data_IF_869407425211
#
_entry.id   IF_869407425211
#
_cell.length_a   1.000
_cell.length_b   1.000
_cell.length_c   1.000
_cell.angle_alpha   90.00
_cell.angle_beta   90.00
_cell.angle_gamma   90.00
#
_symmetry.space_group_name_H-M   'P 1'
#
loop_
_entity.id
_entity.type
_entity.pdbx_description
1 polymer ?
#
# COMPACT_ATOMS: atom_id res chain seq x y z
N UNK A 1 -3.98 -20.12 -1.21
CA UNK A 1 -4.13 -18.95 -1.54
C UNK A 1 -2.64 -18.34 -0.71
N UNK A 2 -1.82 -17.66 -1.22
CA UNK A 2 -0.81 -17.31 -0.97
C UNK A 2 -0.86 -15.36 -1.02
N UNK A 3 -0.93 -14.81 0.01
CA UNK A 3 -0.27 -13.55 0.63
C UNK A 3 1.13 -12.98 -0.08
N UNK A 4 1.25 -11.68 -0.11
CA UNK A 4 2.72 -11.18 -0.74
C UNK A 4 4.05 -11.97 -0.27
N UNK A 5 4.14 -12.00 1.13
CA UNK A 5 5.11 -12.66 1.30
C UNK A 5 5.35 -14.35 1.38
N UNK A 6 4.36 -14.87 1.21
CA UNK A 6 4.42 -16.38 1.05
C UNK A 6 4.68 -16.45 -0.60
N UNK A 7 4.62 -15.54 -1.51
CA UNK A 7 4.48 -15.82 -3.18
C UNK A 7 6.01 -16.08 -3.25
N UNK A 8 7.15 -14.90 -2.84
CA UNK A 8 8.81 -15.27 -2.84
C UNK A 8 9.37 -16.85 -3.01
N UNK A 9 8.25 -17.31 -2.00
CA UNK A 9 9.16 -18.87 -1.72
C UNK A 9 8.31 -19.91 -2.53
N UNK A 10 7.13 -19.51 -2.63
CA UNK A 10 6.60 -20.20 -3.39
C UNK A 10 6.19 -20.98 -4.83
N UNK A 11 6.63 -19.62 -5.63
CA UNK A 11 6.83 -19.51 -7.29
C UNK A 11 7.55 -20.94 -7.89
N UNK A 12 8.56 -21.26 -6.93
CA UNK A 12 9.44 -22.15 -7.38
C UNK A 12 9.16 -23.71 -6.91
N UNK A 13 7.91 -23.77 -5.92
CA UNK A 13 7.94 -24.77 -5.19
C UNK A 13 6.41 -24.97 -5.60
N UNK A 14 5.85 -24.70 -6.18
CA UNK A 14 3.96 -24.89 -6.57
C UNK A 14 4.39 -25.88 -8.01
N UNK A 15 5.37 -25.68 -8.52
CA UNK A 15 5.54 -26.27 -10.01
C UNK A 15 3.98 -26.35 -10.78
N UNK A 16 3.70 -26.67 -11.28
CA UNK A 16 1.80 -27.11 -12.22
C UNK A 16 0.58 -27.08 -11.16
N UNK A 17 1.13 -27.03 -9.92
CA UNK A 17 -0.46 -27.30 -9.67
C UNK A 17 -0.90 -25.61 -9.62
N UNK A 18 -2.36 -25.30 -10.04
CA UNK A 18 -3.40 -24.27 -10.44
C UNK A 18 -2.80 -23.58 -9.32
N UNK A 19 -2.09 -22.86 -8.91
CA UNK A 19 -2.17 -21.50 -7.61
C UNK A 19 -3.13 -20.26 -7.82
N UNK A 20 -3.64 -19.78 -6.63
CA UNK A 20 -4.95 -18.41 -6.91
C UNK A 20 -3.90 -17.75 -5.97
N UNK A 21 -3.20 -15.73 -6.25
CA UNK A 21 -3.30 -15.40 -5.45
C UNK A 21 -4.20 -14.47 -4.88
N UNK A 22 -4.59 -13.97 -3.60
CA UNK A 22 -5.39 -13.06 -3.02
C UNK A 22 -4.37 -11.77 -2.16
N UNK A 23 -5.00 -11.13 -1.88
CA UNK A 23 -4.71 -10.07 -1.26
C UNK A 23 -2.95 -9.62 -1.10
N UNK A 24 -2.75 -9.41 -3.12
CA UNK A 24 -1.24 -8.86 -3.11
C UNK A 24 -1.60 -7.57 -3.91
N UNK A 25 -0.94 -6.80 -3.05
CA UNK A 25 -1.31 -5.24 -3.60
C UNK A 25 -0.39 -4.77 -5.15
N UNK A 26 0.37 -5.75 -5.42
CA UNK A 26 1.33 -5.24 -6.79
C UNK A 26 1.55 -7.19 -7.54
N UNK A 27 0.91 -7.57 -8.08
CA UNK A 27 0.95 -8.96 -8.70
C UNK A 27 2.38 -8.80 -9.78
N UNK A 28 2.40 -7.83 -10.45
CA UNK A 28 3.23 -7.06 -11.52
C UNK A 28 4.70 -7.34 -10.83
N UNK A 29 4.58 -6.06 -10.26
CA UNK A 29 5.94 -5.52 -9.70
C UNK A 29 6.46 -6.62 -8.35
N UNK A 30 5.54 -7.81 -8.45
CA UNK A 30 6.16 -8.85 -7.41
C UNK A 30 5.96 -10.50 -8.20
N UNK A 31 6.47 -10.12 -9.36
CA UNK A 31 6.20 -11.07 -10.26
C UNK A 31 5.49 -12.38 -10.43
N UNK A 32 4.40 -12.18 -9.97
CA UNK A 32 3.35 -13.20 -10.37
C UNK A 32 2.78 -13.24 -11.87
N UNK A 33 2.99 -12.22 -11.95
CA UNK A 33 1.75 -11.66 -13.35
C UNK A 33 2.94 -11.21 -14.52
N UNK A 34 2.59 -11.50 -15.57
CA UNK A 34 2.63 -10.48 -16.47
C UNK A 34 2.31 -8.90 -16.33
N UNK A 35 1.16 -9.31 -16.64
CA UNK A 35 0.23 -8.01 -16.61
C UNK A 35 -1.09 -8.37 -15.91
N UNK A 36 -1.88 -7.29 -16.44
CA UNK A 36 -3.34 -7.47 -15.27
C UNK A 36 -4.71 -8.57 -16.25
N UNK A 37 -4.30 -8.32 -17.61
CA UNK A 37 -5.17 -9.23 -18.66
C UNK A 37 -4.68 -10.14 -18.63
N UNK A 38 -3.00 -10.82 -18.49
CA UNK A 38 -3.18 -11.88 -18.67
C UNK A 38 -1.29 -12.14 -17.46
N UNK A 39 -1.90 -13.64 -17.18
CA UNK A 39 -0.59 -14.26 -16.02
C UNK A 39 0.16 -14.35 -16.51
N UNK A 40 0.68 -14.81 -17.87
CA UNK A 40 1.80 -15.33 -18.29
C UNK A 40 2.75 -16.55 -18.14
N UNK A 41 1.69 -17.35 -16.64
CA UNK A 41 1.56 -18.39 -16.43
C UNK A 41 0.31 -18.83 -16.58
N UNK A 42 0.46 -20.39 -17.03
CA UNK A 42 -0.78 -21.32 -16.89
C UNK A 42 -1.04 -21.92 -15.77
N UNK A 43 -0.78 -21.80 -15.08
CA UNK A 43 -0.96 -22.27 -13.53
C UNK A 43 -1.27 -20.68 -12.46
N UNK A 44 -0.86 -19.68 -12.71
CA UNK A 44 -1.46 -18.92 -12.08
C UNK A 44 -2.13 -17.91 -12.16
N UNK A 45 -3.18 -17.55 -11.48
CA UNK A 45 -3.84 -16.28 -11.74
C UNK A 45 -4.72 -15.80 -10.37
N UNK A 46 -4.88 -14.55 -9.90
CA UNK A 46 -5.34 -14.21 -8.78
C UNK A 46 -6.45 -13.00 -8.74
N UNK A 47 -6.26 -12.32 -7.35
CA UNK A 47 -7.60 -10.91 -7.54
C UNK A 47 -6.50 -9.93 -6.45
N UNK A 48 -6.50 -9.24 -7.27
CA UNK A 48 -5.50 -7.79 -6.52
C UNK A 48 -6.29 -7.06 -5.27
N UNK A 49 -6.17 -6.42 -4.41
CA UNK A 49 -6.76 -6.14 -3.51
C UNK A 49 -6.78 -4.50 -3.62
N UNK A 50 -6.14 -3.89 -4.25
CA UNK A 50 -5.53 -2.35 -4.28
C UNK A 50 -6.59 -1.49 -5.67
N UNK A 51 -7.02 -0.70 -5.30
CA UNK A 51 -7.29 0.40 -6.32
C UNK A 51 -5.66 0.78 -6.88
N UNK A 52 -5.71 0.87 -8.04
CA UNK A 52 -4.43 1.45 -8.29
C UNK A 52 -4.04 2.90 -8.21
N UNK A 53 -2.59 3.27 -7.82
CA UNK A 53 -2.64 4.38 -7.35
C UNK A 53 -3.03 5.59 -8.05
N UNK A 54 -2.56 5.28 -9.29
CA UNK A 54 -3.58 6.99 -10.13
C UNK A 54 -4.74 7.12 -10.16
N UNK A 55 -5.55 5.88 -9.34
CA UNK A 55 -7.16 6.11 -9.41
C UNK A 55 -7.38 6.71 -7.92
N UNK A 56 -6.42 6.45 -7.19
CA UNK A 56 -6.84 6.84 -5.73
C UNK A 56 -5.76 8.42 -5.82
N UNK A 57 -4.82 8.61 -6.11
CA UNK A 57 -4.43 10.31 -6.62
C UNK A 57 -5.45 11.04 -7.85
N UNK A 58 -6.20 10.55 -8.48
CA UNK A 58 -7.14 11.26 -8.93
C UNK A 58 -8.18 11.54 -8.07
N UNK A 59 -9.01 10.70 -7.40
CA UNK A 59 -10.01 11.25 -6.49
C UNK A 59 -9.03 12.05 -5.35
N UNK A 60 -8.30 11.31 -5.02
CA UNK A 60 -7.84 12.72 -3.98
C UNK A 60 -7.11 14.05 -4.29
N UNK A 61 -7.03 14.22 -5.39
CA UNK A 61 -6.66 15.44 -6.15
C UNK A 61 -7.84 16.37 -6.64
N UNK A 62 -9.35 15.35 -6.67
CA UNK A 62 -10.25 16.43 -7.03
C UNK A 62 -11.01 17.36 -5.50
N UNK A 63 -10.90 16.56 -4.71
CA UNK A 63 -11.05 16.88 -3.36
C UNK A 63 -9.74 17.80 -2.78
N UNK A 64 -8.50 17.52 -2.74
CA UNK A 64 -7.60 18.13 -2.02
C UNK A 64 -6.26 18.32 -2.69
N UNK A 65 -5.89 19.54 -3.12
CA UNK A 65 -4.50 19.16 -4.29
C UNK A 65 -2.89 19.69 -3.49
N UNK A 66 -2.56 18.43 -2.85
CA UNK A 66 -1.38 19.05 -1.79
C UNK A 66 0.01 19.50 -3.31
N UNK A 67 0.37 19.88 -3.34
CA UNK A 67 2.13 20.06 -3.95
C UNK A 67 3.19 18.96 -3.39
N UNK A 68 2.83 19.60 -2.24
CA UNK A 68 4.18 18.31 -1.63
C UNK A 68 3.30 16.88 -0.86
N UNK A 69 3.64 16.18 -1.11
CA UNK A 69 2.71 14.73 -0.25
C UNK A 69 4.05 13.82 0.58
N UNK A 70 3.70 13.60 1.47
CA UNK A 70 4.15 13.13 2.24
C UNK A 70 4.23 11.14 2.17
N UNK A 71 5.26 10.61 2.56
CA UNK A 71 4.97 8.99 2.39
C UNK A 71 5.72 8.55 4.04
N UNK A 72 5.37 7.84 4.93
CA UNK A 72 6.65 7.24 5.80
C UNK A 72 6.49 5.41 5.19
N UNK A 73 7.60 5.25 5.23
CA UNK A 73 8.25 3.58 4.25
C UNK A 73 8.95 2.91 5.86
N UNK A 74 8.81 1.90 5.95
CA UNK A 74 9.01 0.67 6.93
C UNK A 74 10.49 -0.21 5.73
N UNK A 75 11.56 -0.09 6.35
CA UNK A 75 12.40 -0.71 4.92
C UNK A 75 12.13 -2.01 4.75
N UNK A 76 12.02 -2.46 5.88
CA UNK A 76 11.47 -4.25 5.90
C UNK A 76 10.54 -4.76 5.17
N UNK A 77 9.56 -3.22 4.43
CA UNK A 77 8.08 -3.54 3.50
C UNK A 77 8.53 -3.49 2.04
N UNK A 78 8.95 -4.36 1.35
CA UNK A 78 8.84 -4.26 0.00
C UNK A 78 7.69 -3.88 -0.45
N UNK A 79 6.29 -3.79 -0.34
CA UNK A 79 4.97 -3.56 -1.17
C UNK A 79 5.11 -1.88 -0.87
N UNK A 80 5.97 -1.53 0.96
CA UNK A 80 6.09 0.02 1.21
C UNK A 80 6.85 0.73 -0.21
N UNK A 81 7.92 0.07 -0.51
CA UNK A 81 8.88 0.54 -1.33
C UNK A 81 7.95 0.82 -2.77
N UNK A 82 7.48 -0.32 -3.51
CA UNK A 82 6.99 -0.43 -4.62
C UNK A 82 6.20 0.38 -4.68
N UNK A 83 4.79 0.70 -3.96
CA UNK A 83 4.04 1.81 -3.47
C UNK A 83 5.05 3.59 -3.70
N UNK A 84 5.98 3.63 -2.78
CA UNK A 84 6.27 4.56 -3.24
C UNK A 84 7.26 5.22 -4.43
N UNK A 85 7.39 4.10 -5.34
CA UNK A 85 8.33 3.90 -6.77
C UNK A 85 7.06 4.42 -7.17
N UNK A 86 5.90 3.66 -7.43
CA UNK A 86 4.28 4.19 -8.25
C UNK A 86 4.24 5.58 -7.48
N UNK A 87 4.23 6.06 -6.69
CA UNK A 87 4.07 7.45 -6.22
C UNK A 87 4.70 8.36 -6.76
N UNK A 88 6.49 7.96 -7.02
CA UNK A 88 7.48 8.72 -7.92
C UNK A 88 6.95 9.20 -9.10
N UNK A 89 6.70 7.81 -10.09
CA UNK A 89 6.78 7.64 -11.89
C UNK A 89 5.48 8.67 -11.50
N UNK A 90 4.56 8.69 -10.90
CA UNK A 90 2.95 9.83 -11.22
C UNK A 90 3.18 11.33 -10.84
N UNK A 91 4.19 11.63 -10.03
CA UNK A 91 4.24 12.93 -9.49
C UNK A 91 4.13 13.92 -10.27
N UNK A 92 5.13 13.69 -11.66
CA UNK A 92 4.99 14.61 -12.68
C UNK A 92 3.65 14.90 -13.47
N UNK A 93 2.65 13.94 -13.22
CA UNK A 93 1.29 13.98 -14.04
C UNK A 93 0.39 14.54 -13.07
N UNK A 94 0.80 14.32 -12.10
CA UNK A 94 0.13 14.97 -10.58
C UNK A 94 0.49 16.33 -10.18
N UNK A 95 1.50 16.93 -10.59
CA UNK A 95 2.19 17.98 -10.44
C UNK A 95 2.20 18.21 -9.19
N UNK A 96 3.00 17.24 -8.61
CA UNK A 96 3.14 16.89 -6.84
C UNK A 96 4.71 16.33 -6.58
N UNK A 97 5.19 17.18 -5.39
CA UNK A 97 7.01 16.53 -4.86
C UNK A 97 6.10 15.66 -3.72
N UNK A 98 6.93 14.59 -4.13
CA UNK A 98 6.75 13.14 -3.03
C UNK A 98 8.24 13.76 -1.69
N UNK A 99 7.54 13.60 -0.81
CA UNK A 99 8.60 13.50 0.83
C UNK A 99 8.45 12.28 1.43
N UNK A 100 9.59 11.80 1.28
CA UNK A 100 9.88 10.39 1.77
C UNK A 100 10.51 10.88 3.36
N UNK A 101 10.35 10.35 4.18
CA UNK A 101 10.41 9.39 5.26
C UNK A 101 10.81 8.23 5.43
N UNK A 102 11.57 7.88 6.02
CA UNK A 102 12.00 6.01 6.03
C UNK A 102 12.10 6.09 7.92
N UNK A 103 11.20 5.26 8.87
CA UNK A 103 11.69 4.21 9.62
C UNK A 103 13.11 3.99 9.88
N UNK A 104 13.49 3.90 11.36
CA UNK A 104 15.10 3.39 11.40
C UNK A 104 14.64 2.15 12.04
N UNK A 105 15.12 0.54 12.16
CA UNK A 105 14.28 -0.42 12.67
C UNK A 105 15.91 -0.30 13.35
N UNK A 106 15.25 -1.73 14.41
CA UNK A 106 16.49 -1.97 15.60
C UNK A 106 17.48 -3.19 14.89
N UNK A 107 18.38 -3.93 14.95
CA UNK A 107 19.14 -4.75 14.82
C UNK A 107 18.52 -5.98 14.86
N UNK A 108 17.30 -6.05 15.03
CA UNK A 108 15.98 -7.56 14.84
C UNK A 108 15.16 -7.06 13.29
N UNK A 109 15.51 -6.08 12.75
CA UNK A 109 14.74 -5.42 11.91
C UNK A 109 13.19 -4.72 11.98
N UNK A 110 13.28 -4.78 13.86
CA UNK A 110 11.68 -3.99 14.26
C UNK A 110 11.63 -2.26 14.13
N UNK A 111 10.72 -1.42 14.19
CA UNK A 111 10.43 -0.27 14.11
C UNK A 111 10.10 -0.11 15.36
N UNK A 112 10.16 0.95 16.21
CA UNK A 112 9.40 1.30 17.37
C UNK A 112 8.44 2.48 16.79
N UNK A 113 7.40 2.54 17.59
CA UNK A 113 6.13 3.08 17.20
C UNK A 113 6.26 4.73 17.39
N UNK A 114 7.19 4.87 18.73
CA UNK A 114 7.43 5.83 18.96
C UNK A 114 8.17 6.94 17.71
N UNK A 115 8.73 6.75 17.05
CA UNK A 115 9.36 7.09 15.68
C UNK A 115 8.06 7.83 15.25
N UNK A 116 7.01 7.35 14.88
CA UNK A 116 5.69 7.93 14.10
C UNK A 116 5.83 9.46 14.64
N UNK A 117 5.86 9.98 15.73
CA UNK A 117 5.68 11.33 15.93
C UNK A 117 6.74 12.43 15.32
N UNK A 118 7.95 11.64 15.51
CA UNK A 118 9.24 11.99 15.16
C UNK A 118 9.57 12.39 13.15
N UNK A 119 9.05 11.24 13.32
CA UNK A 119 8.90 11.02 11.65
C UNK A 119 8.08 12.20 10.85
N UNK A 120 6.76 11.99 11.48
CA UNK A 120 5.85 13.12 10.66
C UNK A 120 6.05 14.64 10.76
N UNK A 121 7.01 14.86 12.21
CA UNK A 121 7.28 16.07 12.04
C UNK A 121 8.34 16.46 11.35
N UNK A 122 9.37 15.27 10.52
CA UNK A 122 10.15 16.07 9.86
C UNK A 122 9.73 15.79 8.42
N UNK A 123 8.50 14.76 8.31
CA UNK A 123 7.42 14.81 7.09
C UNK A 123 7.08 16.77 7.19
N UNK A 124 6.69 17.29 7.69
CA UNK A 124 6.05 18.35 8.44
C UNK A 124 7.09 19.80 7.95
N UNK A 125 8.11 19.64 8.35
CA UNK A 125 9.72 20.47 8.68
C UNK A 125 10.05 20.77 6.82
N UNK A 126 10.13 19.37 6.36
CA UNK A 126 10.30 19.44 4.46
C UNK A 126 8.73 19.79 3.94
N UNK A 127 7.94 20.15 4.44
CA UNK A 127 6.44 21.06 3.79
C UNK A 127 5.13 20.17 3.32
N UNK A 128 5.31 19.13 3.76
CA UNK A 128 4.67 18.14 3.37
C UNK A 128 3.06 18.63 3.86
N UNK A 129 2.34 18.57 3.02
CA UNK A 129 0.75 19.26 3.43
C UNK A 129 -0.06 18.35 3.61
N UNK A 130 -0.27 17.29 3.29
CA UNK A 130 -0.19 15.65 3.60
C UNK A 130 0.01 14.51 3.40
N UNK A 131 -0.21 13.22 4.02
CA UNK A 131 0.41 12.00 3.96
C UNK A 131 -0.25 11.51 3.76
N UNK A 132 0.37 10.51 2.73
CA UNK A 132 -0.53 9.42 2.08
C UNK A 132 0.08 7.99 2.86
N UNK A 133 -0.74 7.03 3.22
CA UNK A 133 -0.47 5.11 3.44
C UNK A 133 -1.21 4.79 2.39
N UNK A 134 0.17 3.93 1.40
CA UNK A 134 -0.34 3.22 0.62
C UNK A 134 -0.55 1.75 1.13
N UNK A 135 0.70 1.10 0.82
CA UNK A 135 0.82 -0.35 1.03
C UNK A 135 2.43 -0.22 2.21
N UNK A 136 1.78 -0.31 3.28
CA UNK A 136 2.50 -0.36 4.72
C UNK A 136 1.63 -0.57 5.81
N UNK A 137 1.85 -2.41 6.35
CA UNK A 137 1.75 -2.74 7.25
C UNK A 137 1.78 -2.28 8.74
N UNK A 138 2.82 -2.03 9.06
CA UNK A 138 3.18 -1.08 10.03
C UNK A 138 2.59 0.21 10.50
N UNK A 139 2.20 0.90 9.56
CA UNK A 139 1.42 2.20 9.91
C UNK A 139 -0.33 1.87 9.75
N UNK A 140 -0.58 0.45 9.00
CA UNK A 140 -1.96 0.47 9.09
C UNK A 140 -1.87 -0.29 10.74
N UNK A 141 -1.16 -1.28 11.06
CA UNK A 141 -1.07 -1.90 12.59
C UNK A 141 -1.26 -0.35 13.61
N UNK A 142 -0.34 0.54 13.12
CA UNK A 142 -0.57 1.67 14.42
C UNK A 142 -0.89 2.92 14.13
N UNK A 143 -2.40 2.88 13.53
CA UNK A 143 -3.20 3.77 12.22
C UNK A 143 -3.52 4.70 13.64
N UNK A 144 -3.84 4.45 14.58
CA UNK A 144 -4.55 5.55 15.31
C UNK A 144 -3.50 6.38 16.26
N UNK A 145 -1.98 5.83 16.40
CA UNK A 145 -0.54 6.49 16.64
C UNK A 145 -0.32 7.38 15.20
N UNK A 146 -0.26 6.96 14.24
CA UNK A 146 -0.08 7.44 12.55
C UNK A 146 -1.20 8.93 12.45
N UNK A 147 -2.23 8.46 12.67
CA UNK A 147 -3.69 9.73 11.87
C UNK A 147 -3.04 10.55 13.40
N UNK A 148 -3.03 10.74 15.32
CA UNK A 148 -2.94 11.03 15.95
C UNK A 148 -1.47 11.90 15.43
N UNK A 149 -0.51 11.66 15.26
CA UNK A 149 0.92 12.08 15.14
C UNK A 149 0.98 13.25 14.03
N UNK A 150 -0.40 13.24 12.78
CA UNK A 150 -0.35 13.78 11.15
C UNK A 150 -1.64 15.08 11.83
N UNK A 151 -2.32 14.65 12.80
CA UNK A 151 -3.41 15.67 13.12
C UNK A 151 -2.51 16.18 13.86
N UNK A 152 -2.14 16.68 15.06
CA UNK A 152 -1.34 17.54 15.72
C UNK A 152 -0.23 18.43 14.78
N UNK A 153 -0.31 17.91 13.52
CA UNK A 153 0.45 19.17 12.42
C UNK A 153 -0.35 19.84 11.61
N UNK A 154 -1.60 19.40 11.92
CA UNK A 154 -2.55 19.78 10.48
C UNK A 154 -2.15 18.89 9.22
N UNK A 155 -1.80 17.86 9.69
CA UNK A 155 -1.45 17.03 8.29
C UNK A 155 -3.31 15.83 7.98
N UNK A 156 -3.54 16.42 6.30
CA UNK A 156 -4.70 15.27 6.45
C UNK A 156 -3.92 13.89 6.17
N UNK A 157 -4.07 12.82 6.57
CA UNK A 157 -4.10 11.28 5.96
C UNK A 157 -5.29 11.06 4.93
N UNK A 158 -4.43 9.98 4.08
CA UNK A 158 -5.29 9.57 3.31
C UNK A 158 -4.80 8.36 3.07
N UNK A 159 -5.37 7.16 2.17
CA UNK A 159 -4.86 6.27 2.42
C UNK A 159 -5.67 5.25 1.66
N UNK A 160 -5.04 4.08 1.48
CA UNK A 160 -5.39 3.14 0.43
C UNK A 160 -5.90 2.12 1.56
N UNK A 161 -6.43 2.17 2.53
CA UNK A 161 -6.96 1.28 3.84
C UNK A 161 -8.33 2.14 4.27
N UNK A 162 -9.18 1.23 3.91
CA UNK A 162 -10.79 2.09 4.36
C UNK A 162 -10.52 1.66 6.02
N UNK A 163 -9.95 0.92 6.26
CA UNK A 163 -9.69 0.64 8.10
C UNK A 163 -9.30 1.74 8.50
N UNK A 164 -8.21 2.70 8.02
CA UNK A 164 -7.44 3.42 8.32
C UNK A 164 -8.61 4.96 8.98
N UNK A 165 -9.38 5.22 8.09
CA UNK A 165 -10.45 6.07 8.14
C UNK A 165 -11.43 5.33 9.18
N UNK A 166 -11.88 4.63 9.36
CA UNK A 166 -13.23 3.83 10.57
C UNK A 166 -12.70 3.76 12.06
N UNK A 167 -11.06 3.61 11.90
CA UNK A 167 -10.71 3.00 12.89
C UNK A 167 -9.47 3.96 13.59
N UNK A 168 -9.08 4.73 12.62
CA UNK A 168 -7.42 5.85 12.35
C UNK A 168 -8.14 6.93 12.89
N UNK A 169 -9.32 7.61 11.85
CA UNK A 169 -9.42 8.91 11.65
C UNK A 169 -8.75 9.14 10.85
N UNK A 170 -8.60 8.73 9.77
CA UNK A 170 -7.93 9.51 8.22
C UNK A 170 -9.00 10.50 8.04
N UNK A 171 -8.51 10.95 7.10
CA UNK A 171 -9.20 12.08 6.56
C UNK A 171 -10.08 11.50 5.27
N UNK A 172 -9.83 10.35 4.64
CA UNK A 172 -9.97 9.45 3.54
C UNK A 172 -9.52 8.43 3.02
N UNK A 173 -9.76 7.63 2.42
CA UNK A 173 -9.75 6.56 1.67
C UNK A 173 -10.25 5.25 0.23
N UNK A 174 -9.41 5.40 -0.40
CA UNK A 174 -9.95 4.98 -1.26
C UNK A 174 -9.05 3.08 -1.67
N UNK A 175 -10.15 2.81 -1.14
CA UNK A 175 -9.86 1.01 -0.86
C UNK A 175 -10.95 0.27 -1.01
N UNK A 176 -10.49 -1.18 -1.56
CA UNK A 176 -11.25 -2.51 -1.80
C UNK A 176 -11.43 -2.95 -0.52
N UNK A 177 -13.14 -3.66 -0.52
CA UNK A 177 -13.44 -4.49 0.59
C UNK A 177 -12.88 -6.15 0.31
N UNK A 178 -11.83 -6.54 1.30
CA UNK A 178 -11.25 -7.66 1.34
C UNK A 178 -12.25 -8.79 1.42
N UNK A 179 -13.85 -8.45 1.75
CA UNK A 179 -15.13 -10.09 1.36
C UNK A 179 -14.76 -9.81 0.08
N UNK A 180 -15.22 -8.60 -0.46
CA UNK A 180 -15.21 -8.55 -2.15
C UNK A 180 -13.90 -9.67 -2.87
N UNK A 181 -12.59 -9.18 -2.67
CA UNK A 181 -11.59 -9.83 -2.77
C UNK A 181 -11.88 -11.56 -2.81
N UNK A 182 -12.39 -11.86 -1.26
CA UNK A 182 -12.40 -12.96 -1.10
C UNK A 182 -13.36 -13.25 -2.17
N UNK A 183 -14.68 -13.19 -1.87
CA UNK A 183 -15.90 -13.92 -3.29
C UNK A 183 -15.32 -13.54 -4.82
N UNK A 184 -14.58 -13.17 -5.24
CA UNK A 184 -14.14 -12.98 -6.36
C UNK A 184 -12.63 -14.12 -6.43
N UNK A 185 -11.92 -13.93 -5.55
CA UNK A 185 -11.09 -15.40 -5.35
C UNK A 185 -11.38 -16.77 -5.34
N UNK A 186 -12.61 -16.64 -4.70
CA UNK A 186 -13.50 -18.09 -4.76
C UNK A 186 -14.28 -18.36 -5.93
N UNK A 187 -14.92 -16.88 -6.53
CA UNK A 187 -15.27 -17.16 -8.46
C UNK A 187 -14.05 -17.85 -9.10
N UNK A 188 -13.08 -17.01 -9.15
CA UNK A 188 -11.65 -17.77 -9.72
C UNK A 188 -11.77 -19.34 -9.32
N UNK A 189 -11.38 -19.33 -8.53
CA UNK A 189 -11.14 -21.11 -7.87
C UNK A 189 -12.57 -21.85 -8.68
N UNK A 190 -13.39 -21.61 -8.36
CA UNK A 190 -14.72 -22.70 -8.89
C UNK A 190 -14.39 -22.42 -10.53
N UNK A 191 -14.02 -21.91 -11.37
CA UNK A 191 -13.67 -21.92 -12.71
C UNK A 191 -12.47 -22.80 -12.83
N UNK A 192 -11.36 -22.29 -12.24
CA UNK A 192 -10.45 -23.94 -12.19
C UNK A 192 -10.71 -24.58 -12.09
N UNK A 193 -11.13 -25.54 -10.84
CA UNK A 193 -11.82 -26.71 -10.81
C UNK A 193 -13.01 -27.34 -11.57
#
# INVERSE_FOLDING_TARGET
ILGTRADYGAGSAIGNIPALFMIVADPIGSDLVESYERSGRNHVTGVRNRVPEEVQLRLLFEYFRPTRLGVLNHPGEFNSALNTEKLRSLSDEFSFTLIEGLYTPNDNGDVDVNQIPKEMAELKAQGAEAVYVGSSSFNLEHQVEFVAAAADLNLPVFSAYTRMVKEGGALMAIGTSYANVGRLAARQAARIL
#
